data_IF_714460222986
#
_entry.id   IF_714460222986
#
_cell.length_a   1.000
_cell.length_b   1.000
_cell.length_c   1.000
_cell.angle_alpha   90.00
_cell.angle_beta   90.00
_cell.angle_gamma   90.00
#
_symmetry.space_group_name_H-M   'P 1'
#
loop_
_entity.id
_entity.type
_entity.pdbx_description
1 polymer ?
#
# COMPACT_ATOMS: atom_id res chain seq x y z
N UNK A 1 -33.64 -2.52 -52.91
CA UNK A 1 -33.51 -2.11 -54.40
C UNK A 1 -31.92 -1.12 -54.65
N UNK A 2 -30.96 -1.74 -54.80
CA UNK A 2 -30.67 -2.91 -55.06
C UNK A 2 -30.30 -2.67 -56.73
N UNK A 3 -29.17 -1.46 -57.17
CA UNK A 3 -29.13 -1.76 -58.77
C UNK A 3 -26.98 -1.08 -58.60
N UNK A 4 -26.34 -2.33 -58.70
CA UNK A 4 -25.35 -2.72 -60.20
C UNK A 4 -24.59 -1.31 -60.38
N UNK A 5 -22.99 -1.46 -60.26
CA UNK A 5 -22.41 -2.87 -60.77
C UNK A 5 -22.13 -1.79 -62.02
N UNK A 6 -20.86 -1.38 -62.90
CA UNK A 6 -20.10 -2.28 -64.28
C UNK A 6 -19.14 -0.77 -64.19
N UNK A 7 -18.08 -1.41 -64.61
CA UNK A 7 -17.26 -1.48 -65.41
C UNK A 7 -16.48 -0.73 -66.45
N UNK A 8 -15.18 -0.15 -66.66
CA UNK A 8 -14.74 0.12 -67.79
C UNK A 8 -13.18 0.40 -67.02
N UNK A 9 -12.08 -0.54 -67.41
CA UNK A 9 -11.48 -1.58 -68.60
C UNK A 9 -11.36 0.21 -69.49
N UNK A 10 -9.71 0.42 -69.19
CA UNK A 10 -9.22 0.86 -70.84
C UNK A 10 -7.85 0.75 -70.57
N UNK A 11 -7.08 -0.33 -70.76
CA UNK A 11 -5.61 -0.35 -71.47
C UNK A 11 -4.26 0.34 -70.69
N UNK A 12 -3.52 -0.11 -70.59
CA UNK A 12 -2.39 -1.78 -71.12
C UNK A 12 -2.07 -1.05 -72.21
N UNK A 13 -0.89 -0.70 -71.88
CA UNK A 13 0.45 -0.69 -73.49
C UNK A 13 1.53 -0.55 -72.47
N UNK A 14 2.39 -1.70 -72.02
CA UNK A 14 3.92 -2.53 -72.73
C UNK A 14 5.20 -2.07 -72.77
N UNK A 15 5.73 -2.68 -72.15
CA UNK A 15 7.56 -3.05 -71.90
C UNK A 15 8.56 -2.01 -72.89
N UNK A 16 9.71 -2.40 -71.74
CA UNK A 16 10.57 -3.00 -72.24
C UNK A 16 12.01 -2.52 -71.83
N UNK A 17 12.68 -3.16 -71.22
CA UNK A 17 14.25 -3.03 -71.36
C UNK A 17 14.63 -2.37 -69.63
N UNK A 18 16.04 -2.57 -69.08
CA UNK A 18 16.60 -3.91 -69.59
C UNK A 18 17.51 -4.61 -68.43
N UNK A 19 18.01 -5.85 -68.31
CA UNK A 19 19.26 -6.46 -67.89
C UNK A 19 20.34 -5.63 -66.87
N UNK A 20 20.37 -6.48 -65.88
CA UNK A 20 21.26 -6.88 -65.28
C UNK A 20 22.89 -6.19 -64.32
N UNK A 21 23.00 -6.47 -63.30
CA UNK A 21 24.27 -6.54 -62.79
C UNK A 21 24.32 -6.75 -60.79
N UNK A 22 23.83 -8.01 -60.61
CA UNK A 22 24.93 -9.08 -59.91
C UNK A 22 25.44 -8.05 -58.88
N UNK A 23 25.19 -8.75 -57.52
CA UNK A 23 26.03 -9.33 -56.57
C UNK A 23 27.12 -8.60 -56.02
N UNK A 24 27.13 -8.71 -54.36
CA UNK A 24 28.15 -8.82 -52.98
C UNK A 24 28.36 -8.08 -52.04
N UNK A 25 27.74 -8.03 -51.16
CA UNK A 25 29.09 -7.98 -50.08
C UNK A 25 28.58 -6.59 -48.87
N UNK A 26 28.09 -6.46 -47.72
CA UNK A 26 29.17 -6.09 -46.56
C UNK A 26 27.94 -4.61 -46.28
N UNK A 27 26.89 -5.26 -44.91
CA UNK A 27 27.66 -4.64 -43.50
C UNK A 27 26.90 -3.48 -43.30
N UNK A 28 25.82 -3.69 -42.25
CA UNK A 28 25.88 -2.59 -40.73
C UNK A 28 24.40 -1.67 -41.25
N UNK A 29 23.45 -1.37 -40.47
CA UNK A 29 23.48 -1.66 -38.96
C UNK A 29 22.00 -1.36 -38.77
N UNK A 30 21.24 -2.68 -38.15
CA UNK A 30 19.92 -2.24 -37.94
C UNK A 30 20.25 -1.71 -36.55
N UNK A 31 19.52 -0.05 -36.99
CA UNK A 31 18.78 0.38 -35.46
C UNK A 31 17.88 0.03 -34.56
N UNK A 32 17.93 -1.09 -34.08
CA UNK A 32 17.19 -1.44 -33.04
C UNK A 32 16.67 -0.63 -31.76
N UNK A 33 15.59 0.25 -32.18
CA UNK A 33 15.28 1.44 -31.12
C UNK A 33 14.77 0.26 -29.85
N UNK A 34 15.61 0.33 -28.90
CA UNK A 34 15.10 -0.67 -27.79
C UNK A 34 14.99 0.73 -26.20
N UNK A 35 13.72 0.77 -26.27
CA UNK A 35 13.03 1.74 -24.88
C UNK A 35 13.86 1.02 -23.76
N UNK A 36 14.80 1.54 -23.01
CA UNK A 36 15.02 1.30 -21.57
C UNK A 36 14.02 1.51 -20.81
N UNK A 37 13.42 0.54 -20.69
CA UNK A 37 12.43 0.17 -19.20
C UNK A 37 13.40 0.24 -18.02
N UNK A 38 13.35 2.04 -17.22
CA UNK A 38 13.62 2.44 -16.39
C UNK A 38 13.28 1.65 -14.72
N UNK A 39 14.01 0.63 -14.55
CA UNK A 39 13.35 -0.60 -13.32
C UNK A 39 12.71 0.78 -12.21
N UNK A 40 11.92 0.62 -11.80
CA UNK A 40 11.84 1.69 -10.59
C UNK A 40 12.82 1.42 -9.09
N UNK A 41 13.56 2.54 -9.37
CA UNK A 41 14.59 2.30 -8.32
C UNK A 41 13.53 2.11 -6.98
N UNK A 42 13.91 1.30 -6.12
CA UNK A 42 13.37 1.54 -4.72
C UNK A 42 14.27 2.21 -3.85
N UNK A 43 13.79 3.32 -3.30
CA UNK A 43 14.20 4.46 -2.54
C UNK A 43 15.22 3.79 -2.04
N UNK A 44 16.58 3.91 -2.04
CA UNK A 44 18.05 3.46 -1.03
C UNK A 44 17.34 4.47 0.07
N UNK A 45 17.34 3.32 1.25
CA UNK A 45 16.77 3.68 2.46
C UNK A 45 18.48 3.88 3.13
N UNK A 46 19.08 4.98 3.30
CA UNK A 46 20.29 5.43 3.60
C UNK A 46 20.06 5.35 5.14
N UNK A 47 20.71 4.58 5.79
CA UNK A 47 20.89 3.93 7.55
C UNK A 47 21.66 5.35 7.68
N UNK A 48 21.72 6.90 8.06
CA UNK A 48 22.40 7.27 8.48
C UNK A 48 22.11 8.41 8.74
N UNK A 49 20.73 8.82 8.85
CA UNK A 49 20.32 10.05 9.75
C UNK A 49 20.52 10.26 11.27
N UNK A 50 21.75 10.91 11.63
CA UNK A 50 21.84 11.16 12.66
C UNK A 50 20.70 11.80 13.32
N UNK A 51 20.45 11.23 14.83
CA UNK A 51 19.02 11.09 15.41
C UNK A 51 18.92 12.76 15.20
N UNK A 52 17.89 13.45 14.81
CA UNK A 52 17.45 14.38 14.93
C UNK A 52 17.36 15.78 16.15
N UNK A 53 17.14 16.64 16.25
CA UNK A 53 16.64 17.17 17.68
C UNK A 53 15.78 16.70 18.45
N UNK A 54 16.18 15.82 19.63
CA UNK A 54 15.45 15.00 20.57
C UNK A 54 13.82 16.35 20.55
N UNK A 55 12.84 16.04 20.55
CA UNK A 55 11.71 17.29 20.40
C UNK A 55 11.42 16.79 22.67
N UNK A 56 10.86 18.81 22.65
CA UNK A 56 10.66 18.61 24.01
C UNK A 56 9.36 17.73 23.56
N UNK A 57 9.11 17.20 25.29
CA UNK A 57 7.35 16.51 25.52
C UNK A 57 6.57 17.74 24.71
N UNK A 58 6.78 19.41 25.80
CA UNK A 58 5.42 19.97 24.29
C UNK A 58 5.47 20.01 22.68
N UNK A 59 6.72 19.98 22.34
CA UNK A 59 6.54 19.73 21.10
C UNK A 59 6.17 18.16 20.54
N UNK A 60 6.37 17.26 20.80
CA UNK A 60 5.43 15.88 20.98
C UNK A 60 4.50 15.86 21.01
N UNK A 61 3.36 16.87 21.95
CA UNK A 61 2.22 17.03 21.85
C UNK A 61 1.25 17.93 21.30
N UNK A 62 2.30 18.75 20.54
CA UNK A 62 2.01 19.20 19.78
C UNK A 62 2.27 18.69 18.03
N UNK A 63 2.63 18.23 17.85
CA UNK A 63 3.14 17.21 17.06
C UNK A 63 2.21 15.96 16.88
N UNK A 64 1.81 15.51 17.86
CA UNK A 64 0.14 14.21 18.04
C UNK A 64 -0.93 15.01 18.04
N UNK A 65 -1.59 16.05 18.06
CA UNK A 65 -2.27 17.02 17.75
C UNK A 65 -2.58 17.34 16.49
N UNK A 66 -1.30 17.91 15.57
CA UNK A 66 -1.36 17.75 14.48
C UNK A 66 -1.91 16.75 13.32
N UNK A 67 -0.81 15.55 14.50
CA UNK A 67 -0.79 14.03 13.30
C UNK A 67 -2.15 13.53 13.25
N UNK A 68 -3.13 13.74 14.69
CA UNK A 68 -4.21 13.67 14.86
C UNK A 68 -5.24 14.06 13.74
N UNK A 69 -5.34 15.43 13.51
CA UNK A 69 -5.96 17.11 13.01
C UNK A 69 -5.42 16.30 11.09
N UNK A 70 -4.56 15.75 10.59
CA UNK A 70 -4.27 15.92 9.90
C UNK A 70 -4.70 14.54 9.03
N UNK A 71 -5.03 13.42 10.19
CA UNK A 71 -5.17 12.14 10.03
C UNK A 71 -7.37 12.38 9.62
N UNK A 72 -7.79 12.94 10.78
CA UNK A 72 -9.34 13.18 10.67
C UNK A 72 -9.26 14.19 9.13
N UNK A 73 -8.82 14.72 8.87
CA UNK A 73 -8.61 15.44 7.30
C UNK A 73 -8.49 14.21 6.21
N UNK A 74 -7.82 13.31 6.45
CA UNK A 74 -7.59 12.12 5.40
C UNK A 74 -6.18 12.53 5.01
N UNK A 75 -5.44 13.06 5.28
CA UNK A 75 -4.14 13.78 4.49
C UNK A 75 -2.99 12.37 5.06
N UNK A 76 -3.08 11.53 4.83
CA UNK A 76 -2.29 10.13 5.18
C UNK A 76 -0.64 10.54 5.08
N UNK A 77 -0.17 11.64 4.61
CA UNK A 77 0.85 11.53 3.93
C UNK A 77 1.67 12.90 5.03
N UNK A 78 0.85 13.57 5.66
CA UNK A 78 1.36 14.56 6.86
C UNK A 78 0.98 13.91 7.82
N UNK A 79 0.11 13.44 8.30
CA UNK A 79 -0.46 12.32 9.27
C UNK A 79 0.83 11.70 9.59
N UNK A 80 1.50 11.06 8.71
CA UNK A 80 2.89 9.98 8.83
C UNK A 80 3.85 10.74 8.86
N UNK A 81 4.08 11.80 8.77
CA UNK A 81 5.43 12.76 8.71
C UNK A 81 5.27 12.80 9.98
N UNK A 82 4.11 13.66 10.60
CA UNK A 82 4.26 14.24 12.20
C UNK A 82 4.06 12.48 13.20
N UNK A 83 4.01 11.30 12.80
CA UNK A 83 4.02 10.08 13.99
C UNK A 83 5.11 10.06 13.85
N UNK A 84 5.87 9.55 12.57
CA UNK A 84 7.16 9.55 12.37
C UNK A 84 8.48 10.30 13.02
N UNK A 85 8.24 11.69 13.16
CA UNK A 85 8.75 12.43 13.62
C UNK A 85 8.64 11.95 15.25
N UNK A 86 7.69 11.58 15.67
CA UNK A 86 7.63 11.82 17.07
C UNK A 86 8.62 10.25 17.12
N UNK A 87 8.57 9.37 16.27
CA UNK A 87 9.23 8.17 16.43
C UNK A 87 11.21 8.43 15.97
N UNK A 88 11.39 9.54 15.52
CA UNK A 88 13.01 9.46 15.43
C UNK A 88 13.38 10.33 16.93
N UNK A 89 12.30 11.05 17.39
CA UNK A 89 12.98 11.52 18.97
C UNK A 89 12.59 9.93 20.05
N UNK A 90 11.04 10.03 20.38
CA UNK A 90 10.68 8.99 20.93
C UNK A 90 10.36 7.47 20.14
N UNK A 91 11.53 6.27 19.80
CA UNK A 91 11.10 5.28 19.21
C UNK A 91 10.10 4.38 19.81
N UNK A 92 10.26 4.21 21.10
CA UNK A 92 8.99 3.44 21.68
C UNK A 92 7.47 4.24 22.26
N UNK A 93 7.17 5.26 21.61
CA UNK A 93 5.93 5.76 21.53
C UNK A 93 4.88 5.48 21.13
N UNK A 94 3.73 4.38 22.02
CA UNK A 94 3.08 3.32 21.58
C UNK A 94 1.76 3.94 20.97
N UNK A 95 1.37 5.70 20.80
CA UNK A 95 0.26 5.89 20.30
C UNK A 95 0.79 5.94 19.01
N UNK A 96 2.22 6.77 18.69
CA UNK A 96 2.91 6.89 17.06
C UNK A 96 2.66 6.00 16.33
N UNK A 97 3.34 4.86 17.20
CA UNK A 97 3.85 3.49 16.56
C UNK A 97 1.98 2.77 15.79
N UNK A 98 1.12 2.75 16.75
CA UNK A 98 0.36 2.93 16.71
C UNK A 98 -0.63 3.48 14.96
N UNK A 99 -1.06 4.12 15.33
CA UNK A 99 -1.50 5.77 14.50
C UNK A 99 -0.70 5.56 12.67
N UNK A 100 0.67 4.84 12.78
CA UNK A 100 1.39 4.43 11.82
C UNK A 100 1.07 3.19 10.85
N UNK A 101 0.62 2.45 12.18
CA UNK A 101 -0.01 1.32 11.86
C UNK A 101 -1.61 0.96 11.29
N UNK A 102 -2.43 2.52 11.40
CA UNK A 102 -3.76 2.44 11.08
C UNK A 102 -3.38 3.22 9.57
N UNK A 103 -2.70 3.92 9.17
CA UNK A 103 -2.06 4.37 7.80
C UNK A 103 -1.77 3.67 6.78
N UNK A 104 -0.84 2.73 7.72
CA UNK A 104 -0.17 1.30 6.76
C UNK A 104 -1.44 0.91 6.59
N UNK A 105 -2.43 0.11 7.06
CA UNK A 105 -3.97 -0.51 7.10
C UNK A 105 -4.38 0.64 5.75
N UNK A 106 -4.38 1.32 6.08
CA UNK A 106 -5.65 2.54 5.08
C UNK A 106 -5.45 2.04 3.95
N UNK A 107 -3.55 2.53 3.46
CA UNK A 107 -2.89 2.78 2.60
C UNK A 107 -2.59 0.55 1.97
N UNK A 108 -3.59 -0.04 2.41
CA UNK A 108 -3.12 -1.30 1.98
C UNK A 108 -1.87 -2.34 1.91
N UNK A 109 -1.20 -2.08 3.20
CA UNK A 109 -0.46 -2.37 3.23
C UNK A 109 -0.43 -3.09 5.13
N UNK A 110 -1.44 -3.98 5.00
CA UNK A 110 -1.61 -4.82 6.35
C UNK A 110 -0.23 -5.41 7.12
N UNK A 111 0.36 -6.24 6.44
CA UNK A 111 1.65 -6.69 6.92
C UNK A 111 2.92 -5.75 7.44
N UNK A 112 3.22 -4.73 7.16
CA UNK A 112 3.38 -3.53 7.79
C UNK A 112 2.83 -2.87 8.89
N UNK A 113 1.69 -2.89 8.80
CA UNK A 113 0.61 -2.20 10.34
C UNK A 113 1.18 -3.24 11.46
N UNK A 114 0.85 -4.61 10.87
CA UNK A 114 0.85 -5.87 11.94
C UNK A 114 2.25 -5.46 12.81
N UNK A 115 3.38 -5.26 12.45
CA UNK A 115 4.91 -5.55 13.22
C UNK A 115 4.48 -4.06 13.81
N UNK A 116 3.99 -2.67 13.09
CA UNK A 116 4.12 -1.81 14.05
C UNK A 116 2.93 -2.00 15.57
N UNK A 117 1.93 -2.32 15.39
CA UNK A 117 1.07 -3.18 16.56
C UNK A 117 1.55 -3.56 17.26
N UNK A 118 2.30 -4.77 16.68
CA UNK A 118 3.48 -5.97 17.35
C UNK A 118 4.04 -5.37 18.56
N UNK A 119 4.69 -3.74 17.75
CA UNK A 119 5.66 -3.28 18.40
C UNK A 119 5.34 -2.73 19.72
N UNK A 120 4.04 -1.69 19.44
CA UNK A 120 3.01 -0.93 20.18
C UNK A 120 2.20 -2.12 21.58
N UNK A 121 1.95 -3.29 21.23
CA UNK A 121 1.71 -4.78 21.88
C UNK A 121 2.77 -4.46 23.08
N UNK A 122 3.85 -5.05 22.50
CA UNK A 122 5.09 -5.63 22.89
C UNK A 122 6.01 -4.44 24.21
N UNK A 123 4.90 -3.35 23.74
CA UNK A 123 5.51 -2.30 24.68
C UNK A 123 4.26 -1.95 26.07
N UNK A 124 3.19 -2.22 25.73
CA UNK A 124 1.71 -2.03 26.61
C UNK A 124 0.88 -3.36 26.38
N UNK A 125 1.06 -4.37 26.54
CA UNK A 125 -0.13 -5.74 26.11
C UNK A 125 -1.22 -5.43 26.20
N UNK A 126 -1.73 -4.57 26.69
CA UNK A 126 -3.15 -4.34 27.58
C UNK A 126 -3.47 -2.88 26.49
N UNK A 127 -2.83 -2.40 25.16
CA UNK A 127 -3.19 -1.38 24.73
C UNK A 127 -4.56 -1.26 23.32
N UNK A 128 -5.76 -1.06 24.01
CA UNK A 128 -6.90 -1.72 23.36
C UNK A 128 -6.84 -0.66 22.11
N UNK A 129 -6.57 -0.10 21.91
CA UNK A 129 -6.46 0.80 20.59
C UNK A 129 -5.60 -0.52 19.34
N UNK A 130 -4.40 -0.65 19.87
CA UNK A 130 -3.61 -1.21 18.98
C UNK A 130 -4.50 -2.77 18.54
N UNK A 131 -4.61 -3.37 19.42
CA UNK A 131 -5.12 -4.81 19.60
C UNK A 131 -6.45 -4.62 18.83
N UNK A 132 -7.14 -3.35 19.17
CA UNK A 132 -8.90 -3.45 17.40
C UNK A 132 -8.48 -3.62 16.47
N UNK A 133 -7.07 -2.01 16.28
CA UNK A 133 -6.45 -2.18 14.93
C UNK A 133 -5.71 -3.47 13.99
N UNK A 134 -5.26 -4.25 14.93
CA UNK A 134 -3.80 -5.10 14.47
C UNK A 134 -5.54 -6.08 14.01
N UNK A 135 -6.21 -6.65 15.01
CA UNK A 135 -7.13 -7.52 14.22
C UNK A 135 -8.10 -7.07 13.13
N UNK A 136 -8.40 -5.93 12.68
CA UNK A 136 -8.54 -5.39 11.63
C UNK A 136 -7.88 -5.35 10.26
N UNK A 137 -6.56 -5.36 10.74
CA UNK A 137 -5.48 -5.25 9.88
C UNK A 137 -5.15 -7.22 9.16
N UNK A 138 -5.27 -7.72 10.60
CA UNK A 138 -5.54 -9.22 10.01
C UNK A 138 -6.65 -10.06 9.12
N UNK A 139 -8.03 -9.62 9.55
CA UNK A 139 -9.20 -10.04 8.63
C UNK A 139 -9.02 -9.08 7.54
N UNK A 140 -8.29 -8.09 7.26
CA UNK A 140 -8.07 -7.83 5.78
C UNK A 140 -6.59 -8.61 5.49
N UNK A 141 -6.47 -9.23 6.09
CA UNK A 141 -5.17 -9.87 5.35
C UNK A 141 -5.52 -11.19 5.06
N UNK A 142 -7.18 -12.11 5.76
CA UNK A 142 -7.74 -12.98 5.67
C UNK A 142 -7.26 -13.93 6.68
N UNK A 143 -6.42 -13.33 7.85
CA UNK A 143 -5.95 -14.56 9.33
C UNK A 143 -7.04 -13.85 10.36
N UNK A 144 -8.27 -14.78 9.73
CA UNK A 144 -9.33 -15.15 10.63
C UNK A 144 -9.01 -15.70 12.11
N UNK A 145 -7.93 -16.36 11.91
CA UNK A 145 -7.60 -17.43 12.87
C UNK A 145 -6.89 -15.90 14.19
N UNK A 146 -5.71 -15.46 13.37
CA UNK A 146 -5.30 -14.27 14.11
C UNK A 146 -5.90 -13.32 14.87
N UNK A 147 -6.95 -12.62 13.85
CA UNK A 147 -7.89 -11.45 13.99
C UNK A 147 -8.18 -12.12 15.29
N UNK A 148 -9.64 -13.29 15.65
CA UNK A 148 -10.28 -13.77 16.01
C UNK A 148 -9.28 -14.00 18.00
N UNK A 149 -8.13 -14.13 17.79
CA UNK A 149 -7.28 -14.10 19.41
C UNK A 149 -7.02 -12.48 19.74
N UNK A 150 -6.91 -11.83 18.55
CA UNK A 150 -6.34 -10.55 19.17
C UNK A 150 -8.01 -9.52 19.64
N UNK A 151 -8.87 -9.86 19.07
CA UNK A 151 -10.16 -9.34 19.38
C UNK A 151 -10.42 -9.62 20.66
N UNK A 152 -10.50 -11.11 20.75
CA UNK A 152 -11.04 -11.53 22.13
C UNK A 152 -9.83 -11.02 23.38
N UNK A 153 -9.11 -11.05 23.01
CA UNK A 153 -8.21 -9.63 24.14
C UNK A 153 -8.62 -8.68 23.88
N UNK A 154 -8.66 -7.95 22.88
CA UNK A 154 -9.35 -6.71 23.08
C UNK A 154 -10.79 -6.29 23.75
N UNK A 155 -11.61 -7.62 23.52
CA UNK A 155 -13.14 -7.53 24.25
C UNK A 155 -12.84 -7.55 25.88
N UNK A 156 -11.55 -8.62 26.41
CA UNK A 156 -11.23 -8.55 27.69
C UNK A 156 -11.13 -7.66 28.62
N UNK A 157 -10.83 -6.04 27.45
CA UNK A 157 -10.67 -4.89 27.73
C UNK A 157 -11.70 -3.72 28.25
N UNK A 158 -12.33 -4.13 27.64
CA UNK A 158 -13.65 -2.95 27.27
C UNK A 158 -14.95 -3.61 27.88
N UNK A 159 -15.39 -2.28 28.42
CA UNK A 159 -16.69 -2.68 28.92
C UNK A 159 -17.65 -3.33 27.76
N UNK A 160 -18.69 -4.70 28.52
CA UNK A 160 -18.85 -5.56 27.34
C UNK A 160 -20.19 -5.76 26.54
N UNK A 161 -20.85 -4.26 26.78
CA UNK A 161 -21.91 -3.71 26.45
C UNK A 161 -21.50 -1.89 25.89
N UNK A 162 -20.03 -1.85 25.47
CA UNK A 162 -19.86 -0.75 24.64
C UNK A 162 -20.50 -1.14 23.36
N UNK A 163 -20.33 0.51 22.18
CA UNK A 163 -20.39 -0.54 20.60
C UNK A 163 -19.32 -0.88 19.87
N UNK A 164 -17.92 -0.59 20.11
CA UNK A 164 -16.43 -1.68 19.91
C UNK A 164 -16.81 -3.18 20.13
N UNK A 165 -17.00 -3.06 21.55
CA UNK A 165 -16.93 -4.92 21.74
C UNK A 165 -18.42 -5.70 21.24
N UNK A 166 -19.39 -4.70 20.75
CA UNK A 166 -20.82 -5.15 20.09
C UNK A 166 -20.49 -5.36 18.60
N UNK A 167 -19.61 -4.78 17.88
CA UNK A 167 -18.92 -4.85 16.27
C UNK A 167 -17.94 -5.70 16.23
N UNK A 168 -17.09 -5.94 17.83
CA UNK A 168 -16.31 -7.20 17.71
C UNK A 168 -16.53 -8.54 17.78
N UNK A 169 -17.55 -8.77 18.48
CA UNK A 169 -18.37 -9.84 19.26
C UNK A 169 -19.03 -10.21 17.09
N UNK A 170 -19.97 -9.32 16.90
CA UNK A 170 -20.05 -9.75 15.43
C UNK A 170 -18.92 -10.26 14.44
N UNK A 171 -18.15 -9.37 14.40
CA UNK A 171 -16.70 -9.62 13.14
C UNK A 171 -16.12 -10.87 13.81
N UNK A 172 -16.39 -11.34 15.36
CA UNK A 172 -16.08 -12.95 15.17
C UNK A 172 -16.78 -14.13 14.91
N UNK A 173 -18.11 -13.56 15.19
CA UNK A 173 -19.13 -14.19 14.66
C UNK A 173 -18.62 -14.63 13.33
N UNK A 174 -18.77 -13.63 12.34
CA UNK A 174 -18.98 -14.07 10.69
C UNK A 174 -17.77 -14.89 10.26
N UNK A 175 -16.49 -14.18 10.93
CA UNK A 175 -14.93 -15.16 10.77
C UNK A 175 -14.89 -16.46 11.50
N UNK A 176 -15.87 -17.36 12.40
CA UNK A 176 -16.25 -18.55 13.06
C UNK A 176 -17.64 -19.11 11.95
N UNK A 177 -18.02 -18.57 11.39
CA UNK A 177 -19.31 -19.05 10.44
C UNK A 177 -18.61 -19.07 9.05
N UNK A 178 -18.07 -18.53 8.52
CA UNK A 178 -17.03 -18.59 7.08
C UNK A 178 -16.21 -19.64 7.27
N UNK A 179 -15.88 -20.46 7.85
CA UNK A 179 -15.71 -21.37 7.50
C UNK A 179 -16.10 -23.23 7.59
N UNK A 180 -17.60 -22.65 7.82
CA UNK A 180 -18.57 -24.09 7.08
C UNK A 180 -18.73 -24.54 5.99
N UNK A 181 -17.86 -25.79 5.97
CA UNK A 181 -17.97 -26.26 4.62
C UNK A 181 -19.64 -26.44 3.37
#
# INVERSE_FOLDING_TARGET
MEEQRSSGKIRLIIMLGSTLAVGFLLGYLASAFVPLVQSPQSPAVSPSAAPGPKLSPSEIDSALKAAHASLDAGDLQAAWEKYHQILLTDRNHIEALTHLGVILTQSNQPDEAIKLYDRALSLNPQYAHALFDKGQALQAKGDAKGATEVFQRFLALVPPDSDDAKRVKGWIAELTHSKKP
#
